data_IF_828936095204
#
_entry.id   IF_828936095204
#
_cell.length_a   1.000
_cell.length_b   1.000
_cell.length_c   1.000
_cell.angle_alpha   90.00
_cell.angle_beta   90.00
_cell.angle_gamma   90.00
#
_symmetry.space_group_name_H-M   'P 1'
#
loop_
_entity.id
_entity.type
_entity.pdbx_description
1 polymer ?
#
# COMPACT_ATOMS: atom_id res chain seq x y z
N UNK A 1 9.71 -22.61 -18.35
CA UNK A 1 9.30 -22.36 -20.04
C UNK A 1 10.24 -22.57 -20.49
N UNK A 2 10.05 -22.97 -21.87
CA UNK A 2 11.39 -22.42 -22.97
C UNK A 2 10.56 -21.15 -23.26
N UNK A 3 12.58 -20.23 -23.76
CA UNK A 3 12.60 -19.06 -23.67
C UNK A 3 11.69 -18.66 -25.28
N UNK A 4 11.65 -19.61 -26.05
CA UNK A 4 10.78 -19.75 -27.09
C UNK A 4 9.09 -19.31 -27.27
N UNK A 5 9.05 -20.18 -26.00
CA UNK A 5 7.18 -19.93 -25.95
C UNK A 5 6.72 -18.46 -25.44
N UNK A 6 7.85 -17.80 -24.16
CA UNK A 6 7.69 -16.98 -23.87
C UNK A 6 7.96 -15.83 -24.67
N UNK A 7 9.17 -15.91 -26.04
CA UNK A 7 8.61 -14.80 -26.89
C UNK A 7 7.92 -14.85 -27.76
N UNK A 8 6.99 -15.84 -27.66
CA UNK A 8 5.47 -15.97 -28.56
C UNK A 8 4.15 -15.23 -27.92
N UNK A 9 4.78 -15.29 -26.79
CA UNK A 9 3.67 -14.92 -25.93
C UNK A 9 2.93 -13.50 -26.17
N UNK A 10 4.97 -12.56 -25.95
CA UNK A 10 5.18 -11.48 -25.78
C UNK A 10 4.64 -10.70 -27.13
N UNK A 11 4.46 -11.47 -27.96
CA UNK A 11 4.10 -10.67 -29.24
C UNK A 11 2.60 -10.77 -29.16
N UNK A 12 1.75 -11.40 -28.80
CA UNK A 12 0.21 -11.49 -28.85
C UNK A 12 -0.19 -10.48 -27.34
N UNK A 13 0.70 -10.78 -26.56
CA UNK A 13 0.20 -9.99 -25.36
C UNK A 13 1.15 -8.94 -24.47
N UNK A 14 0.40 -7.69 -24.34
CA UNK A 14 1.49 -6.66 -23.64
C UNK A 14 0.89 -6.90 -22.04
N UNK A 15 2.14 -7.49 -21.54
CA UNK A 15 2.84 -7.54 -20.15
C UNK A 15 3.17 -6.07 -19.42
N UNK A 16 2.56 -5.83 -18.21
CA UNK A 16 2.31 -5.44 -17.69
C UNK A 16 2.80 -5.57 -15.60
N UNK A 17 3.40 -5.17 -14.92
CA UNK A 17 3.59 -4.88 -13.69
C UNK A 17 2.68 -4.11 -12.70
N UNK A 18 2.05 -4.74 -12.23
CA UNK A 18 0.76 -4.10 -11.16
C UNK A 18 1.20 -4.27 -9.95
N UNK A 19 0.69 -3.18 -8.63
CA UNK A 19 0.64 -2.90 -7.23
C UNK A 19 -1.01 -2.68 -7.33
N UNK A 20 -1.74 -2.73 -6.57
CA UNK A 20 -2.48 -2.39 -5.03
C UNK A 20 -2.05 -1.64 -4.30
N UNK A 21 -1.91 -0.45 -4.05
CA UNK A 21 -1.45 0.33 -2.83
C UNK A 21 -2.84 0.89 -2.02
N UNK A 22 -2.98 0.97 -1.16
CA UNK A 22 -3.90 1.05 -0.25
C UNK A 22 -4.91 0.20 0.34
N UNK A 23 -5.97 0.62 1.10
CA UNK A 23 -6.59 -0.45 1.84
C UNK A 23 -7.83 -0.77 1.06
N UNK A 24 -8.61 -1.78 1.01
CA UNK A 24 -9.34 -2.17 0.22
C UNK A 24 -10.88 -0.99 0.26
N UNK A 25 -11.48 -0.52 -1.11
CA UNK A 25 -12.40 0.20 -1.01
C UNK A 25 -13.33 0.08 0.07
N UNK A 26 -14.13 1.53 0.11
CA UNK A 26 -15.05 1.24 1.49
C UNK A 26 -15.72 3.06 0.77
N UNK A 27 -16.64 3.29 1.44
CA UNK A 27 -17.90 4.48 1.63
C UNK A 27 -17.12 5.33 2.47
N UNK A 28 -16.98 6.61 2.08
CA UNK A 28 -16.66 7.74 2.99
C UNK A 28 -17.78 8.65 3.42
N UNK A 29 -17.62 9.17 4.60
CA UNK A 29 -18.55 10.26 5.22
C UNK A 29 -19.05 11.03 4.35
N UNK A 30 -18.85 11.40 3.21
CA UNK A 30 -19.22 12.15 2.17
C UNK A 30 -19.90 11.49 0.60
N UNK A 31 -20.27 10.21 1.11
CA UNK A 31 -20.92 9.23 -0.04
C UNK A 31 -19.72 9.18 -1.32
N UNK A 32 -18.44 9.62 -1.35
CA UNK A 32 -17.52 8.91 -2.12
C UNK A 32 -16.82 7.85 -1.63
N UNK A 33 -16.04 7.06 -2.44
CA UNK A 33 -15.16 5.71 -2.62
C UNK A 33 -13.78 6.47 -2.26
N UNK A 34 -13.57 5.33 -0.67
CA UNK A 34 -12.14 5.51 -1.10
C UNK A 34 -11.65 4.46 -2.23
N UNK A 35 -10.71 5.08 -3.18
CA UNK A 35 -10.01 4.21 -4.01
C UNK A 35 -8.80 3.69 -4.12
N UNK A 36 -8.49 2.24 -3.69
CA UNK A 36 -7.05 2.02 -3.87
C UNK A 36 -6.67 2.66 -5.08
N UNK A 37 -4.97 2.50 -5.05
CA UNK A 37 -4.27 2.62 -6.04
C UNK A 37 -4.16 1.72 -6.92
N UNK A 38 -4.32 1.80 -8.07
CA UNK A 38 -3.20 0.48 -9.26
C UNK A 38 -2.46 0.96 -9.82
N UNK A 39 -1.35 0.66 -9.26
CA UNK A 39 0.02 1.39 -10.31
C UNK A 39 0.43 0.06 -11.31
N UNK A 40 0.65 0.92 -12.21
CA UNK A 40 1.07 -0.35 -13.35
C UNK A 40 2.42 0.20 -13.82
N UNK A 41 3.26 -0.46 -14.12
CA UNK A 41 4.57 -0.03 -15.29
C UNK A 41 4.99 -0.98 -16.10
N UNK A 42 5.62 -0.85 -17.51
CA UNK A 42 5.54 -1.25 -18.46
C UNK A 42 5.18 -1.01 -19.62
N UNK A 43 5.19 -0.91 -20.93
CA UNK A 43 4.43 -0.33 -21.83
C UNK A 43 2.74 0.28 -21.46
N UNK A 44 3.05 1.55 -21.88
CA UNK A 44 1.86 2.19 -20.98
C UNK A 44 0.54 1.79 -22.20
N UNK A 45 -0.48 1.71 -21.15
CA UNK A 45 -2.04 1.24 -21.91
C UNK A 45 -2.62 2.71 -23.26
N UNK A 46 -2.75 1.51 -24.06
CA UNK A 46 -3.69 2.82 -25.15
C UNK A 46 -4.93 2.92 -25.11
N UNK A 47 -4.72 3.99 -24.35
CA UNK A 47 -6.23 4.66 -23.76
C UNK A 47 -7.30 4.86 -25.42
N UNK A 48 -8.59 4.61 -25.68
CA UNK A 48 -9.46 4.48 -26.53
C UNK A 48 -9.42 3.58 -27.55
N UNK A 49 -8.35 2.60 -27.39
CA UNK A 49 -8.31 0.55 -27.42
C UNK A 49 -8.34 -0.47 -26.75
N UNK A 50 -9.33 -1.32 -27.22
CA UNK A 50 -9.69 -2.41 -26.33
C UNK A 50 -10.21 -2.00 -25.12
N UNK A 51 -10.33 -2.70 -23.76
CA UNK A 51 -10.58 -2.39 -22.69
C UNK A 51 -10.50 -1.09 -21.99
N UNK A 52 -9.05 -0.26 -22.24
CA UNK A 52 -8.80 1.08 -21.91
C UNK A 52 -9.14 2.55 -22.10
N UNK A 53 -10.30 2.83 -21.04
CA UNK A 53 -11.16 3.63 -21.44
C UNK A 53 -10.42 4.75 -20.24
N UNK A 54 -10.57 6.47 -20.62
CA UNK A 54 -10.28 7.09 -19.37
C UNK A 54 -10.81 7.38 -18.24
N UNK A 55 -12.47 6.45 -18.36
CA UNK A 55 -13.36 6.71 -17.48
C UNK A 55 -13.02 5.21 -16.54
N UNK A 56 -12.45 4.11 -17.13
CA UNK A 56 -12.18 2.85 -16.43
C UNK A 56 -10.86 3.08 -15.52
N UNK A 57 -9.95 3.40 -16.41
CA UNK A 57 -8.67 4.20 -15.31
C UNK A 57 -9.09 5.24 -14.25
N UNK A 58 -10.11 5.70 -14.29
CA UNK A 58 -10.57 7.06 -13.21
C UNK A 58 -11.25 6.36 -12.45
N UNK A 59 -11.89 5.52 -12.38
CA UNK A 59 -12.86 4.68 -11.83
C UNK A 59 -11.73 3.98 -10.52
N UNK A 60 -10.75 2.99 -11.15
CA UNK A 60 -9.81 1.89 -10.93
C UNK A 60 -8.45 3.08 -10.36
N UNK A 61 -8.72 3.99 -10.53
CA UNK A 61 -7.48 4.83 -9.88
C UNK A 61 -6.59 4.34 -10.77
N UNK A 62 -6.21 4.39 -11.51
CA UNK A 62 -4.84 4.07 -12.39
C UNK A 62 -3.92 5.01 -12.28
N UNK A 63 -2.62 4.23 -12.12
CA UNK A 63 -1.63 5.32 -12.02
C UNK A 63 -0.34 4.61 -12.91
N UNK A 64 0.29 5.30 -13.86
CA UNK A 64 1.29 5.00 -15.05
C UNK A 64 2.33 5.24 -14.09
N UNK A 65 3.64 4.36 -14.05
CA UNK A 65 4.85 4.68 -13.13
C UNK A 65 5.82 5.25 -14.28
N UNK A 66 5.78 4.34 -15.30
CA UNK A 66 6.99 4.63 -16.41
C UNK A 66 7.13 2.94 -17.01
N UNK A 67 8.13 2.87 -17.72
CA UNK A 67 8.24 1.60 -18.45
C UNK A 67 9.01 0.34 -17.88
N UNK A 68 9.58 1.16 -16.60
CA UNK A 68 10.58 -0.16 -15.97
C UNK A 68 9.95 -1.28 -15.44
N UNK A 69 9.50 -2.38 -15.92
CA UNK A 69 9.07 -3.29 -15.15
C UNK A 69 10.03 -3.62 -13.48
N UNK A 70 9.37 -3.85 -12.52
CA UNK A 70 9.52 -3.96 -10.99
C UNK A 70 9.27 -2.48 -10.35
N UNK A 71 9.23 -1.55 -11.06
CA UNK A 71 8.87 -0.29 -10.79
C UNK A 71 7.52 -0.07 -9.88
N UNK A 72 6.30 -1.04 -9.92
CA UNK A 72 5.42 -0.74 -9.33
C UNK A 72 5.16 -2.06 -8.45
N UNK A 73 5.72 -3.10 -8.49
CA UNK A 73 6.04 -3.97 -7.34
C UNK A 73 7.54 -3.23 -6.24
N UNK A 74 8.45 -2.99 -6.79
CA UNK A 74 9.11 -1.82 -5.89
C UNK A 74 8.67 -1.29 -4.92
N UNK A 75 7.87 0.15 -5.76
CA UNK A 75 7.55 1.21 -4.89
C UNK A 75 6.38 0.44 -3.77
N UNK A 76 5.23 -0.76 -3.91
CA UNK A 76 5.02 -1.52 -3.20
C UNK A 76 5.40 -1.82 -2.28
N UNK A 77 6.78 -2.64 -2.69
CA UNK A 77 7.42 -3.04 -1.08
C UNK A 77 8.43 -2.16 -0.25
N UNK A 78 8.47 -0.56 -1.11
CA UNK A 78 8.58 0.14 -0.14
C UNK A 78 7.88 0.63 0.58
N UNK A 79 6.86 0.81 0.57
CA UNK A 79 5.28 1.52 0.84
C UNK A 79 4.98 0.64 2.32
N UNK A 80 5.19 -0.68 2.28
CA UNK A 80 4.60 -1.36 3.07
C UNK A 80 5.41 -1.79 4.07
N UNK A 81 7.09 -1.86 3.57
CA UNK A 81 8.40 -2.21 4.99
C UNK A 81 8.32 -0.43 5.38
N UNK A 82 7.67 0.51 4.88
CA UNK A 82 7.81 2.01 5.67
C UNK A 82 6.72 1.41 6.98
N UNK A 83 5.60 1.04 6.49
CA UNK A 83 4.26 1.20 6.99
C UNK A 83 4.63 -0.17 8.44
N UNK A 84 4.55 -0.93 7.83
CA UNK A 84 4.72 -1.97 8.88
C UNK A 84 5.82 -2.52 9.81
N UNK A 85 6.90 -1.71 9.11
CA UNK A 85 8.58 -1.02 10.01
C UNK A 85 7.78 0.21 11.02
N UNK A 86 7.18 1.09 10.64
CA UNK A 86 6.49 1.66 11.93
C UNK A 86 6.04 1.36 13.07
N UNK A 87 5.07 0.27 12.97
CA UNK A 87 4.16 -0.55 13.60
C UNK A 87 5.15 -1.41 14.27
N UNK A 88 5.98 -2.12 13.74
CA UNK A 88 7.15 -3.28 14.86
C UNK A 88 7.46 -2.05 15.34
N UNK A 89 8.45 -1.53 15.29
CA UNK A 89 8.83 -0.75 16.49
C UNK A 89 8.15 0.56 17.24
N UNK A 90 7.01 0.41 16.98
CA UNK A 90 6.14 1.31 18.12
C UNK A 90 5.72 0.01 18.90
N UNK A 91 5.51 -1.46 18.72
CA UNK A 91 5.09 -2.55 19.26
C UNK A 91 6.15 -2.65 20.13
N UNK A 92 7.53 -2.81 19.71
CA UNK A 92 8.49 -3.27 20.44
C UNK A 92 8.68 -1.66 21.49
N UNK A 93 8.88 -0.27 21.26
CA UNK A 93 8.80 0.48 22.21
C UNK A 93 7.74 0.69 23.30
N UNK A 94 6.62 0.43 23.09
CA UNK A 94 5.63 0.21 23.90
C UNK A 94 5.75 -0.97 25.11
N UNK A 95 6.03 -2.13 24.23
CA UNK A 95 6.56 -3.22 25.66
C UNK A 95 7.29 -3.10 26.01
N UNK A 96 8.35 -2.55 25.55
CA UNK A 96 9.50 -1.98 26.58
C UNK A 96 9.13 -0.65 27.80
N UNK A 97 8.91 -0.04 27.44
CA UNK A 97 8.48 1.14 28.46
C UNK A 97 7.10 0.65 29.32
N UNK A 98 6.07 -0.41 28.93
CA UNK A 98 4.93 -0.96 29.79
C UNK A 98 6.34 -1.78 30.73
N UNK A 99 7.05 -2.62 30.58
CA UNK A 99 8.30 -3.57 31.48
C UNK A 99 8.88 -2.73 32.28
N UNK A 100 8.98 -0.92 32.13
CA UNK A 100 10.10 -0.07 32.42
C UNK A 100 9.12 0.52 33.47
N UNK A 101 7.35 0.56 33.64
CA UNK A 101 6.68 1.11 34.12
C UNK A 101 6.31 2.66 33.65
N UNK A 102 6.71 2.94 32.53
CA UNK A 102 6.79 4.49 32.02
C UNK A 102 5.99 4.80 30.96
N UNK A 103 5.25 3.77 30.22
CA UNK A 103 4.22 3.63 29.12
C UNK A 103 3.56 4.69 29.66
N UNK A 104 2.08 5.26 30.42
CA UNK A 104 1.56 6.32 30.67
C UNK A 104 2.50 7.70 30.61
N UNK A 105 3.96 7.96 30.79
CA UNK A 105 4.07 9.03 30.31
C UNK A 105 4.77 9.02 29.15
N UNK A 106 5.52 8.16 28.40
CA UNK A 106 5.53 8.03 27.26
C UNK A 106 4.36 8.20 26.00
N UNK A 107 2.99 7.94 26.57
CA UNK A 107 1.82 8.15 25.84
C UNK A 107 1.37 9.40 26.18
N UNK A 108 1.82 10.61 27.04
CA UNK A 108 1.56 11.70 27.84
C UNK A 108 2.50 12.69 26.04
N UNK A 109 3.57 12.72 26.65
CA UNK A 109 4.66 13.08 25.31
C UNK A 109 4.24 13.06 24.30
N UNK A 110 4.01 11.51 23.86
CA UNK A 110 3.66 11.29 22.39
C UNK A 110 2.33 12.15 22.13
N UNK A 111 1.59 12.09 23.04
CA UNK A 111 0.27 13.27 22.30
C UNK A 111 0.59 14.57 22.37
N UNK A 112 1.12 15.15 23.50
CA UNK A 112 2.19 16.47 23.73
C UNK A 112 2.74 16.56 22.31
N UNK A 113 3.56 16.33 21.74
CA UNK A 113 4.64 16.07 20.74
C UNK A 113 4.28 16.44 19.51
N UNK A 114 3.15 15.01 19.30
CA UNK A 114 2.66 14.13 17.94
C UNK A 114 1.28 13.94 18.53
N UNK A 115 0.01 15.04 18.32
CA UNK A 115 -1.02 14.69 18.62
C UNK A 115 -2.03 13.82 17.05
N UNK A 116 -1.03 14.25 16.22
CA UNK A 116 -1.97 13.62 14.97
C UNK A 116 -1.53 12.36 14.49
N UNK A 117 -0.02 12.10 15.03
CA UNK A 117 0.35 10.36 14.48
C UNK A 117 0.30 9.65 15.89
N UNK A 118 0.35 10.11 16.99
CA UNK A 118 0.06 9.28 17.92
C UNK A 118 -1.08 8.01 17.95
N UNK A 119 -2.53 8.77 17.78
CA UNK A 119 -3.62 7.83 17.22
C UNK A 119 -2.72 6.97 16.16
N UNK A 120 -2.46 7.39 14.95
CA UNK A 120 -1.89 6.35 14.01
C UNK A 120 -1.41 5.31 13.93
N UNK A 121 -0.26 5.29 15.00
CA UNK A 121 0.68 4.81 15.60
C UNK A 121 -0.20 3.67 16.00
N UNK A 122 -0.68 4.02 17.29
CA UNK A 122 -1.46 3.16 18.09
C UNK A 122 -2.53 2.59 17.66
N UNK A 123 -3.49 2.90 16.38
CA UNK A 123 -4.25 1.65 15.88
C UNK A 123 -3.74 1.11 15.03
N UNK A 124 -2.44 1.19 14.43
CA UNK A 124 -1.21 0.44 14.13
C UNK A 124 -0.83 -0.89 14.64
N UNK A 125 -0.78 -0.64 15.89
CA UNK A 125 0.01 -1.57 17.09
C UNK A 125 -1.46 -2.89 17.24
N UNK A 126 -2.90 -2.51 17.39
CA UNK A 126 -4.31 -2.93 17.46
C UNK A 126 -4.04 -3.93 16.30
N UNK A 127 -4.31 -3.04 14.76
CA UNK A 127 -4.27 -3.91 13.75
C UNK A 127 -3.05 -4.84 13.64
N UNK A 128 -2.33 -4.69 13.75
CA UNK A 128 -1.17 -5.98 13.59
C UNK A 128 -1.57 -7.00 14.54
N UNK A 129 -1.89 -6.52 15.82
CA UNK A 129 -2.11 -8.15 16.58
C UNK A 129 -3.46 -8.83 15.99
N UNK A 130 -4.54 -8.33 15.41
CA UNK A 130 -5.73 -9.13 15.25
C UNK A 130 -5.25 -9.99 13.93
N UNK A 131 -4.17 -9.52 12.95
CA UNK A 131 -3.75 -10.63 11.90
C UNK A 131 -2.70 -11.63 12.37
N UNK A 132 -2.30 -12.01 13.71
CA UNK A 132 -1.51 -12.74 13.95
C UNK A 132 -2.04 -13.75 14.79
N UNK A 133 -3.89 -13.94 15.42
CA UNK A 133 -4.64 -14.75 15.81
C UNK A 133 -5.89 -15.26 15.09
N UNK A 134 -5.80 -15.18 13.41
CA UNK A 134 -6.47 -15.27 13.10
C UNK A 134 -5.63 -16.58 11.69
#
# INVERSE_FOLDING_TARGET
MSPDLSRKIGQTITDADGALLGFPPRELENNAWFQPAILLAGPKPNVGSGPWSEELLGILNIRHLGDDFGAASGLKTCFSAIYKGQSAVAIQAYTTAESLGVLPALREHMTEYFPTSTPIIESSIFNAQRKAYR
#
